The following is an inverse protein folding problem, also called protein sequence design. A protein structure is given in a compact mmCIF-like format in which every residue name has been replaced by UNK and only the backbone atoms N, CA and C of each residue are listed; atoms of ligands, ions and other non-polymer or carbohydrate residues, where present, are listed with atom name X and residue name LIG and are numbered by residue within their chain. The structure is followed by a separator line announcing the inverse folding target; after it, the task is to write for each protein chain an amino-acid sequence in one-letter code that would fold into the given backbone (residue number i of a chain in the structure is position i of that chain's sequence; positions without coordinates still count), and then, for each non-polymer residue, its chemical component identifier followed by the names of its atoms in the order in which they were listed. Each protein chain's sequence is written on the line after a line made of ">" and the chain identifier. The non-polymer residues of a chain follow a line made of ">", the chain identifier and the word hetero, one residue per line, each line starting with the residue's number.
data_IF_558967927615
#
_entry.id   IF_558967927615
#
_cell.length_a   1.000
_cell.length_b   1.000
_cell.length_c   1.000
_cell.angle_alpha   90.00
_cell.angle_beta   90.00
_cell.angle_gamma   90.00
#
_symmetry.space_group_name_H-M   'P 1'
#
loop_
_entity.id
_entity.type
_entity.pdbx_description
1 polymer ?
#
# COMPACT_ATOMS: atom_id res chain seq x y z
N UNK A 1 -4.67 -0.98 19.68
CA UNK A 1 -4.88 0.46 19.02
C UNK A 1 -4.35 0.98 18.15
N UNK A 2 -3.05 0.65 18.84
CA UNK A 2 -1.84 1.53 18.30
C UNK A 2 -1.62 1.29 16.35
N UNK A 3 -1.27 -0.01 16.43
CA UNK A 3 -1.36 -0.16 14.64
C UNK A 3 -2.75 0.07 13.79
N UNK A 4 -3.97 0.31 14.57
CA UNK A 4 -5.61 0.95 13.72
C UNK A 4 -4.72 2.17 13.51
N UNK A 5 -4.43 3.07 14.18
CA UNK A 5 -3.43 4.49 13.62
C UNK A 5 -2.83 4.50 13.05
N UNK A 6 -1.50 3.58 13.01
CA UNK A 6 -0.45 3.74 11.75
C UNK A 6 -0.69 3.41 11.15
N UNK A 7 -1.77 2.21 10.74
CA UNK A 7 -2.84 2.30 9.37
C UNK A 7 -3.89 3.00 8.74
N UNK A 8 -4.17 3.61 9.59
CA UNK A 8 -4.85 4.95 9.25
C UNK A 8 -3.77 6.08 8.70
N UNK A 9 -2.87 6.50 9.45
CA UNK A 9 -2.10 7.77 8.42
C UNK A 9 -1.07 6.90 7.83
N UNK A 10 -0.83 5.79 7.67
CA UNK A 10 -0.04 5.12 6.53
C UNK A 10 -1.27 5.27 5.05
N UNK A 11 -2.07 4.82 5.23
CA UNK A 11 -3.58 4.48 3.91
C UNK A 11 -3.08 5.88 3.28
N UNK A 12 -3.68 7.08 4.57
CA UNK A 12 -3.80 8.67 3.86
C UNK A 12 -2.83 8.87 3.63
N UNK A 13 -1.98 8.31 3.59
CA UNK A 13 -0.42 8.98 3.03
C UNK A 13 -0.29 8.07 1.39
N UNK A 14 -0.61 6.71 1.81
CA UNK A 14 -1.14 6.47 -0.08
C UNK A 14 -2.07 7.36 -0.85
N UNK A 15 -3.17 6.96 -0.33
CA UNK A 15 -3.53 8.19 -1.16
C UNK A 15 -3.42 9.39 -0.68
N UNK A 16 -3.09 10.14 -0.22
CA UNK A 16 -2.69 11.85 -0.90
C UNK A 16 -1.34 11.71 -2.04
N UNK A 17 -0.52 10.80 -1.36
CA UNK A 17 0.68 10.52 -2.28
C UNK A 17 0.62 10.21 -3.99
N UNK A 18 -0.83 9.70 -4.02
CA UNK A 18 -1.29 9.54 -5.00
C UNK A 18 -1.99 10.39 -6.21
N UNK A 19 -2.54 11.16 -5.48
CA UNK A 19 -3.30 12.51 -6.05
C UNK A 19 -1.80 13.67 -6.87
N UNK A 20 -2.30 13.98 -7.85
CA UNK A 20 -1.53 15.11 -8.59
C UNK A 20 -0.73 16.51 -8.40
N UNK A 21 -1.74 16.66 -7.33
CA UNK A 21 -2.35 18.16 -6.79
C UNK A 21 -1.27 18.47 -5.37
N UNK A 22 -0.29 17.49 -5.46
CA UNK A 22 0.45 18.08 -3.74
C UNK A 22 0.25 16.84 -2.88
N UNK A 23 1.39 17.10 -1.84
CA UNK A 23 1.28 16.06 -1.00
C UNK A 23 1.05 17.27 0.17
N UNK A 24 -0.08 16.78 1.61
CA UNK A 24 -0.60 17.67 2.50
C UNK A 24 0.21 17.62 3.18
N UNK A 25 0.32 16.41 4.40
CA UNK A 25 0.81 16.09 5.49
C UNK A 25 2.84 15.70 5.07
N UNK A 26 3.71 16.67 4.60
CA UNK A 26 4.30 16.09 4.28
C UNK A 26 5.87 16.64 5.58
N UNK A 27 5.34 17.80 6.46
CA UNK A 27 5.95 18.60 7.33
C UNK A 27 7.24 19.10 6.69
N UNK A 28 6.99 20.39 5.98
CA UNK A 28 7.78 21.01 4.78
C UNK A 28 8.56 20.42 4.19
N UNK A 29 8.38 19.07 4.19
CA UNK A 29 9.21 17.93 3.38
C UNK A 29 10.02 17.18 4.19
N UNK A 30 10.04 16.92 5.20
CA UNK A 30 11.25 16.68 6.44
C UNK A 30 10.42 15.22 6.29
N UNK A 31 9.15 14.41 5.96
CA UNK A 31 8.60 13.55 5.59
C UNK A 31 7.83 13.54 4.65
N UNK A 32 8.64 13.50 3.22
CA UNK A 32 8.10 13.05 2.17
C UNK A 32 7.49 11.58 2.22
N UNK A 33 6.32 11.26 1.34
CA UNK A 33 5.96 9.99 1.66
C UNK A 33 6.47 9.00 1.57
N UNK A 34 7.16 9.15 -0.31
CA UNK A 34 7.87 7.79 -0.93
C UNK A 34 9.57 7.81 -0.16
N UNK A 35 9.73 7.89 0.65
CA UNK A 35 10.89 7.46 1.57
C UNK A 35 10.29 6.69 2.86
N UNK A 36 9.07 6.64 3.03
CA UNK A 36 8.78 5.70 4.57
C UNK A 36 7.19 5.00 4.41
N UNK A 37 6.22 5.65 3.36
CA UNK A 37 4.79 5.19 3.69
C UNK A 37 4.81 3.67 3.36
N UNK A 38 5.66 3.01 2.02
CA UNK A 38 5.33 1.64 1.77
C UNK A 38 5.69 1.05 3.04
N UNK A 39 6.85 1.16 3.78
CA UNK A 39 7.89 0.71 4.97
C UNK A 39 7.36 0.64 6.01
N UNK A 40 5.86 1.81 6.64
CA UNK A 40 5.28 1.54 7.40
C UNK A 40 4.39 0.50 8.19
N UNK A 41 3.83 0.03 6.33
CA UNK A 41 3.11 -0.90 5.74
C UNK A 41 3.79 -2.74 5.97
N UNK A 42 4.70 -2.90 5.77
CA UNK A 42 5.43 -3.64 5.66
C UNK A 42 5.98 -4.09 7.72
N UNK A 43 6.34 -3.00 7.98
CA UNK A 43 6.74 -2.84 9.77
C UNK A 43 5.31 -3.16 10.33
N UNK A 44 4.37 -2.88 9.89
CA UNK A 44 3.06 -3.08 10.57
C UNK A 44 2.56 -4.83 10.52
N UNK A 45 2.96 -4.99 9.31
CA UNK A 45 2.84 -6.48 8.61
C UNK A 45 3.50 -7.37 9.39
N UNK A 46 4.89 -6.95 9.49
CA UNK A 46 6.04 -7.34 9.74
C UNK A 46 5.76 -7.82 11.91
N UNK A 47 5.11 -6.75 12.44
CA UNK A 47 4.54 -6.90 13.80
C UNK A 47 3.47 -8.17 14.26
N UNK A 48 2.53 -8.07 12.86
CA UNK A 48 2.14 -8.96 13.03
C UNK A 48 2.17 -10.37 12.48
N UNK A 49 3.42 -10.43 11.95
CA UNK A 49 3.81 -11.90 12.23
C UNK A 49 3.34 -13.04 12.65
N UNK A 50 3.02 -14.51 12.06
CA UNK A 50 2.42 -15.41 12.76
C UNK A 50 3.03 -16.82 11.42
N UNK A 51 3.62 -17.57 12.31
CA UNK A 51 3.71 -18.91 11.08
C UNK A 51 2.98 -19.71 11.26
N UNK A 52 2.32 -20.68 10.08
CA UNK A 52 1.08 -21.27 10.67
C UNK A 52 1.48 -22.97 9.68
N UNK A 53 1.49 -23.65 10.30
CA UNK A 53 1.49 -25.08 10.24
C UNK A 53 2.74 -25.15 9.10
N UNK A 54 2.83 -26.12 8.37
CA UNK A 54 3.72 -26.40 7.28
C UNK A 54 4.04 -25.04 6.66
N UNK A 55 5.63 -24.95 5.61
CA UNK A 55 5.33 -23.96 4.70
C UNK A 55 4.67 -24.30 3.91
N UNK A 56 4.32 -25.02 3.40
CA UNK A 56 3.24 -25.08 2.31
C UNK A 56 1.91 -24.63 2.55
N UNK A 57 1.54 -24.89 3.78
CA UNK A 57 -0.10 -24.59 4.23
C UNK A 57 0.31 -22.94 4.08
N UNK A 58 1.27 -22.25 4.98
CA UNK A 58 1.33 -20.65 5.12
C UNK A 58 1.46 -19.97 3.39
N UNK A 59 1.95 -20.36 2.87
CA UNK A 59 2.22 -20.05 1.63
C UNK A 59 0.59 -20.09 1.07
N UNK A 60 -0.54 -21.09 0.93
CA UNK A 60 -1.33 -21.44 0.30
C UNK A 60 -2.60 -20.49 0.99
N UNK A 61 -2.12 -20.14 2.50
CA UNK A 61 -2.99 -19.54 3.23
C UNK A 61 -2.55 -17.65 2.46
N UNK A 62 -1.33 -17.97 2.58
CA UNK A 62 -1.48 -16.21 2.45
C UNK A 62 -1.58 -15.93 0.90
N UNK A 63 -1.40 -16.73 0.07
CA UNK A 63 -2.16 -16.51 -1.22
C UNK A 63 -3.66 -16.92 -1.60
N UNK A 64 -4.16 -17.44 -0.97
CA UNK A 64 -5.65 -16.96 -1.15
C UNK A 64 -6.15 -15.59 -0.22
N UNK A 65 -5.78 -14.97 0.74
CA UNK A 65 -5.88 -13.88 1.47
C UNK A 65 -5.14 -12.42 0.22
N UNK A 66 -4.31 -12.68 -0.25
CA UNK A 66 -3.58 -11.26 -1.04
C UNK A 66 -4.13 -11.77 -2.23
N UNK A 67 -3.40 -12.97 -2.76
CA UNK A 67 -3.35 -12.77 -4.72
C UNK A 67 -4.87 -13.30 -5.25
N UNK A 68 -5.41 -14.29 -4.34
CA UNK A 68 -7.07 -14.45 -4.95
C UNK A 68 -7.92 -13.41 -5.36
N UNK A 69 -7.85 -12.64 -4.18
CA UNK A 69 -8.51 -11.14 -4.08
C UNK A 69 -8.30 -9.69 -5.32
N UNK A 70 -6.50 -9.89 -5.13
CA UNK A 70 -5.99 -9.42 -6.18
C UNK A 70 -6.30 -9.65 -7.89
N UNK A 71 -6.43 -10.96 -7.87
CA UNK A 71 -6.65 -11.32 -9.06
C UNK A 71 -8.04 -11.45 -9.58
N UNK A 72 -8.90 -11.71 -8.54
CA UNK A 72 -10.43 -11.73 -8.96
C UNK A 72 -10.83 -9.99 -9.09
N UNK A 73 -10.14 -8.72 -8.72
CA UNK A 73 -9.91 -7.28 -8.68
C UNK A 73 -9.71 -7.07 -10.89
N UNK A 74 -8.39 -7.53 -10.27
CA UNK A 74 -7.57 -7.46 -11.79
C UNK A 74 -9.30 -7.96 -12.99
N UNK A 75 -9.44 -8.90 -12.67
CA UNK A 75 -10.53 -8.97 -14.29
C UNK A 75 -11.59 -7.94 -14.00
N UNK A 76 -12.12 -8.09 -12.74
CA UNK A 76 -12.81 -6.78 -12.60
C UNK A 76 -12.89 -5.50 -13.70
N UNK A 77 -11.95 -5.22 -12.89
CA UNK A 77 -10.97 -3.95 -13.71
C UNK A 77 -10.92 -4.02 -15.34
N UNK A 78 -10.03 -5.08 -15.41
CA UNK A 78 -9.31 -5.46 -16.70
C UNK A 78 -10.90 -5.03 -17.60
N UNK A 79 -11.95 -5.85 -17.07
CA UNK A 79 -13.25 -5.88 -17.68
C UNK A 79 -13.69 -4.31 -18.01
N UNK A 80 -13.71 -3.52 -17.06
CA UNK A 80 -14.48 -2.12 -17.27
C UNK A 80 -13.64 -1.54 -17.83
N UNK A 81 -12.29 -1.88 -17.74
CA UNK A 81 -11.31 -0.60 -18.86
C UNK A 81 -11.61 -1.20 -20.38
N UNK A 82 -11.67 -2.75 -20.51
CA UNK A 82 -12.05 -2.92 -22.22
C UNK A 82 -13.66 -2.17 -22.49
N UNK A 83 -14.37 -2.47 -21.74
CA UNK A 83 -15.53 -1.91 -21.80
C UNK A 83 -15.83 -0.37 -21.78
N UNK A 84 -14.84 0.23 -21.23
CA UNK A 84 -14.72 1.92 -21.17
C UNK A 84 -14.16 2.51 -22.75
N UNK A 85 -12.65 1.28 -22.51
CA UNK A 85 -12.33 1.50 -23.76
C UNK A 85 -12.79 1.40 -25.30
N UNK A 86 -13.52 0.54 -25.10
CA UNK A 86 -14.56 -0.02 -26.72
C UNK A 86 -15.77 1.05 -27.15
N UNK A 87 -16.40 1.69 -25.61
CA UNK A 87 -17.88 2.49 -25.78
C UNK A 87 -17.28 4.00 -25.53
N UNK A 88 -16.72 4.27 -24.17
CA UNK A 88 -16.28 5.11 -23.80
C UNK A 88 -15.12 6.26 -24.31
N UNK A 89 -14.71 5.51 -25.13
CA UNK A 89 -13.23 6.65 -26.11
C UNK A 89 -12.26 6.78 -24.92
N UNK A 90 -11.81 6.02 -24.08
CA UNK A 90 -10.69 6.02 -22.91
C UNK A 90 -9.50 4.76 -23.46
N UNK A 91 -8.30 6.07 -23.61
CA UNK A 91 -7.20 4.97 -24.42
C UNK A 91 -6.30 5.08 -22.62
N UNK A 92 -6.69 5.08 -21.71
CA UNK A 92 -5.70 5.08 -20.72
C UNK A 92 -5.61 3.21 -20.06
N UNK A 93 -4.14 3.00 -19.67
CA UNK A 93 -3.81 1.84 -19.35
C UNK A 93 -3.39 0.82 -20.30
N UNK A 94 -3.33 -0.27 -19.44
CA UNK A 94 -3.11 -1.45 -20.64
C UNK A 94 -4.36 -2.15 -20.98
N UNK A 95 -4.21 -2.95 -22.45
CA UNK A 95 -5.32 -3.23 -22.78
C UNK A 95 -5.68 -4.84 -22.22
N UNK A 96 -6.78 -5.60 -22.19
CA UNK A 96 -7.41 -6.63 -21.43
C UNK A 96 -6.42 -7.85 -22.61
N UNK A 97 -5.98 -8.36 -21.83
CA UNK A 97 -4.95 -9.55 -22.22
C UNK A 97 -4.58 -10.84 -21.38
N UNK A 98 -4.63 -12.39 -21.91
CA UNK A 98 -4.35 -13.09 -20.75
C UNK A 98 -2.76 -12.67 -20.11
N UNK A 99 -2.16 -12.07 -20.63
CA UNK A 99 -0.74 -11.45 -20.16
C UNK A 99 -0.52 -10.43 -18.72
N UNK A 100 -1.52 -9.17 -19.32
CA UNK A 100 -2.06 -8.32 -18.25
C UNK A 100 -2.94 -8.66 -17.57
N UNK A 101 -3.69 -9.32 -17.48
CA UNK A 101 -4.52 -9.78 -16.05
C UNK A 101 -3.49 -11.18 -15.64
N UNK A 102 -2.91 -11.76 -15.81
CA UNK A 102 -2.32 -13.09 -15.15
C UNK A 102 -0.92 -12.57 -15.04
N UNK A 103 -0.24 -12.18 -15.76
CA UNK A 103 1.15 -12.37 -15.60
C UNK A 103 1.82 -10.94 -15.52
N UNK A 104 1.26 -9.48 -16.27
CA UNK A 104 1.79 -8.20 -16.05
C UNK A 104 1.89 -7.66 -14.96
N UNK A 105 0.60 -8.39 -13.48
CA UNK A 105 0.71 -7.77 -11.91
C UNK A 105 2.07 -8.51 -11.24
N UNK A 106 2.70 -9.70 -11.39
CA UNK A 106 3.74 -10.10 -11.25
C UNK A 106 4.83 -9.71 -11.92
N UNK A 107 5.28 -9.73 -12.98
CA UNK A 107 6.64 -9.31 -13.88
C UNK A 107 6.74 -7.78 -13.97
N UNK A 108 5.74 -7.14 -14.33
CA UNK A 108 5.93 -5.80 -14.16
C UNK A 108 5.49 -4.90 -12.82
N UNK A 109 4.72 -5.48 -12.43
CA UNK A 109 3.61 -5.15 -11.30
C UNK A 109 2.77 -4.27 -12.21
N UNK A 110 2.21 -3.95 -13.36
CA UNK A 110 1.11 -3.54 -13.78
C UNK A 110 -0.11 -3.87 -13.62
N UNK A 111 -1.01 -3.37 -13.49
CA UNK A 111 -2.60 -3.44 -13.26
C UNK A 111 -3.10 -2.00 -14.19
N UNK A 112 -4.12 -2.92 -13.99
CA UNK A 112 -5.42 -1.52 -15.09
C UNK A 112 -5.10 -0.67 -14.01
N UNK A 113 -5.16 0.66 -14.68
CA UNK A 113 -5.16 2.05 -14.37
C UNK A 113 -5.98 2.39 -13.49
N UNK A 114 -7.47 1.97 -12.90
CA UNK A 114 -8.11 1.97 -11.65
C UNK A 114 -7.98 1.38 -10.75
N UNK A 115 -6.61 0.25 -10.75
CA UNK A 115 -6.17 -0.89 -9.29
C UNK A 115 -4.89 -0.33 -9.52
N UNK A 116 -4.40 0.36 -9.66
CA UNK A 116 -2.86 0.57 -9.89
C UNK A 116 -2.18 0.58 -8.37
N UNK A 117 -2.78 0.99 -7.33
CA UNK A 117 -2.34 0.53 -6.17
C UNK A 117 -2.26 -0.63 -5.88
N UNK A 118 -2.72 -1.42 -6.49
CA UNK A 118 -2.61 -3.10 -5.90
C UNK A 118 -1.21 -3.48 -6.00
N UNK A 119 -0.18 -2.68 -7.31
CA UNK A 119 0.65 -3.28 -7.38
C UNK A 119 1.63 -3.98 -5.98
N UNK A 120 1.55 -3.22 -4.86
CA UNK A 120 2.06 -2.97 -3.68
C UNK A 120 1.85 -4.77 -3.04
N UNK A 121 0.47 -5.55 -3.29
CA UNK A 121 -0.02 -6.55 -2.73
C UNK A 121 0.54 -7.70 -3.40
N UNK A 122 1.41 -8.10 -4.19
CA UNK A 122 1.92 -8.97 -5.18
C UNK A 122 3.73 -9.34 -4.10
N UNK A 123 4.26 -7.66 -3.83
CA UNK A 123 5.67 -8.04 -3.52
C UNK A 123 5.01 -8.06 -1.52
N UNK A 124 4.44 -7.29 -0.97
CA UNK A 124 3.92 -7.63 0.28
C UNK A 124 3.66 -9.45 0.44
N UNK A 125 3.12 -10.04 -0.33
CA UNK A 125 2.74 -11.66 -0.35
C UNK A 125 3.99 -11.99 -0.43
N UNK A 126 5.49 -11.54 -1.55
CA UNK A 126 6.46 -12.32 -1.12
C UNK A 126 7.45 -11.97 -0.08
N UNK A 127 7.13 -11.17 0.28
CA UNK A 127 8.06 -10.82 1.61
C UNK A 127 8.17 -11.57 2.91
N UNK A 128 6.27 -11.72 3.36
CA UNK A 128 5.67 -12.98 4.28
C UNK A 128 6.24 -14.02 3.68
N UNK A 129 6.33 -14.66 2.46
CA UNK A 129 6.68 -15.61 2.24
C UNK A 129 8.36 -15.98 2.82
N UNK A 130 9.16 -15.00 2.14
CA UNK A 130 10.60 -14.98 2.25
C UNK A 130 10.73 -14.71 3.88
N UNK A 131 10.48 -14.09 4.17
CA UNK A 131 10.09 -14.14 6.06
C UNK A 131 9.97 -15.19 7.01
N UNK A 132 8.96 -15.97 6.15
CA UNK A 132 8.14 -16.98 6.69
C UNK A 132 9.48 -18.34 6.33
N UNK A 133 10.07 -18.07 5.36
CA UNK A 133 11.25 -19.35 5.39
C UNK A 133 12.63 -18.87 6.16
N UNK A 134 12.84 -17.66 6.14
CA UNK A 134 13.99 -16.97 7.41
C UNK A 134 13.55 -17.34 8.67
N UNK A 135 12.39 -17.19 9.09
CA UNK A 135 12.23 -17.43 10.42
C UNK A 135 12.11 -18.91 10.70
N UNK A 136 12.02 -20.02 9.91
CA UNK A 136 11.68 -21.58 10.09
C UNK A 136 13.68 -21.80 9.89
N UNK A 137 14.13 -20.92 9.29
CA UNK A 137 15.55 -21.10 9.28
C UNK A 137 16.49 -20.98 10.55
N UNK A 138 15.96 -19.60 11.46
CA UNK A 138 15.98 -18.92 12.49
C UNK A 138 16.48 -20.11 13.79
N UNK A 139 16.06 -20.80 13.90
CA UNK A 139 16.35 -22.14 14.28
C UNK A 139 17.77 -22.38 14.59
N UNK A 140 18.37 -22.00 13.63
CA UNK A 140 19.81 -22.35 13.13
C UNK A 140 20.68 -21.64 14.59
N UNK A 141 20.61 -20.59 14.45
CA UNK A 141 20.93 -19.23 15.38
C UNK A 141 20.20 -19.07 16.93
N UNK A 142 19.47 -20.13 17.22
CA UNK A 142 18.32 -19.82 18.48
C UNK A 142 17.39 -19.15 18.61
N UNK A 143 16.31 -19.26 17.57
CA UNK A 143 16.05 -17.86 17.34
C UNK A 143 15.88 -16.71 17.48
N UNK A 144 17.17 -16.17 17.30
CA UNK A 144 17.90 -14.80 17.66
C UNK A 144 17.34 -13.75 17.30
N UNK A 145 16.64 -12.60 17.18
CA UNK A 145 15.73 -11.54 17.09
C UNK A 145 16.75 -10.50 16.08
N UNK A 146 18.35 -10.40 16.75
CA UNK A 146 18.71 -9.59 16.34
C UNK A 146 19.48 -9.99 14.89
N UNK A 147 19.88 -11.32 15.16
CA UNK A 147 20.83 -12.29 13.92
C UNK A 147 19.73 -12.29 12.83
N UNK A 148 18.32 -12.51 12.95
CA UNK A 148 17.15 -12.56 12.36
C UNK A 148 16.73 -11.19 11.34
N UNK A 149 17.30 -10.12 12.11
CA UNK A 149 16.45 -9.03 11.48
C UNK A 149 18.52 -8.59 10.69
N UNK A 150 19.49 -9.35 11.35
CA UNK A 150 20.30 -9.14 10.21
C UNK A 150 20.59 -9.56 9.19
N UNK A 151 19.92 -10.96 9.30
CA UNK A 151 19.82 -11.97 7.67
C UNK A 151 18.40 -10.95 6.86
N UNK A 152 18.25 -10.41 7.51
CA UNK A 152 16.99 -9.53 6.57
C UNK A 152 17.18 -8.59 6.16
N UNK A 153 18.41 -8.07 6.55
CA UNK A 153 18.83 -6.53 6.35
C UNK A 153 19.41 -6.88 5.09
N UNK A 154 20.01 -7.38 5.22
CA UNK A 154 21.11 -8.00 4.15
C UNK A 154 20.85 -7.81 2.69
N UNK A 155 19.71 -8.90 2.38
CA UNK A 155 19.19 -8.67 0.90
C UNK A 155 18.45 -7.75 0.65
N UNK A 156 18.16 -6.72 1.19
CA UNK A 156 17.73 -5.47 1.38
C UNK A 156 18.53 -4.32 0.81
N UNK A 157 19.71 -4.28 1.86
CA UNK A 157 20.84 -3.55 1.25
C UNK A 157 21.18 -3.86 -0.01
N UNK A 158 21.40 -5.08 -0.36
CA UNK A 158 22.58 -5.73 -1.78
C UNK A 158 21.17 -4.75 -2.73
N UNK A 159 20.16 -4.89 -2.56
CA UNK A 159 18.55 -4.50 -3.63
C UNK A 159 18.81 -3.29 -3.51
N UNK A 160 18.78 -2.40 -2.64
CA UNK A 160 19.10 -0.80 -2.68
C UNK A 160 20.18 -0.60 -3.49
N UNK A 161 21.50 -1.15 -3.17
CA UNK A 161 22.78 -1.07 -4.01
C UNK A 161 22.51 -0.97 -5.20
N UNK A 162 21.72 -2.22 -5.80
CA UNK A 162 21.35 -2.45 -6.97
C UNK A 162 20.44 -1.59 -8.16
N UNK A 163 19.43 -1.00 -7.11
CA UNK A 163 18.58 0.01 -7.74
C UNK A 163 19.20 1.43 -7.56
N UNK A 164 20.35 1.70 -7.16
CA UNK A 164 20.85 2.89 -6.79
C UNK A 164 22.20 3.09 -7.88
N UNK A 165 22.82 1.48 -8.14
CA UNK A 165 23.61 1.69 -9.41
C UNK A 165 23.26 1.27 -10.91
N UNK A 166 22.01 0.97 -10.90
CA UNK A 166 20.89 0.78 -12.24
C UNK A 166 20.37 2.25 -12.37
N UNK A 167 20.54 3.51 -11.79
CA UNK A 167 20.25 5.05 -12.08
C UNK A 167 18.30 4.54 -12.78
N UNK A 168 18.01 4.73 -13.86
CA UNK A 168 16.77 5.01 -14.49
C UNK A 168 15.72 3.27 -14.59
N UNK A 169 16.80 2.70 -14.35
CA UNK A 169 16.62 1.11 -14.74
C UNK A 169 16.99 -0.03 -13.85
N UNK A 170 15.59 -0.93 -13.34
CA UNK A 170 16.12 -2.24 -12.27
C UNK A 170 16.70 -3.30 -12.74
N UNK A 171 18.02 -3.48 -12.31
CA UNK A 171 19.18 -4.41 -12.46
C UNK A 171 18.50 -5.76 -12.56
N UNK A 172 17.47 -6.10 -11.59
CA UNK A 172 17.08 -7.42 -11.32
C UNK A 172 15.28 -7.16 -11.70
N UNK A 173 14.54 -8.05 -12.41
CA UNK A 173 12.84 -8.27 -12.22
C UNK A 173 12.25 -7.81 -10.89
N UNK A 174 11.26 -6.69 -10.66
CA UNK A 174 10.65 -5.86 -9.81
C UNK A 174 10.37 -6.86 -9.36
N UNK A 175 10.13 -8.26 -9.43
CA UNK A 175 9.17 -9.00 -8.48
C UNK A 175 10.19 -9.58 -7.32
N UNK A 176 11.60 -9.70 -7.36
CA UNK A 176 12.75 -9.72 -7.30
C UNK A 176 13.19 -8.83 -6.04
N UNK A 177 13.07 -7.24 -6.82
CA UNK A 177 13.75 -6.20 -5.95
C UNK A 177 13.13 -5.70 -4.68
N UNK A 178 11.55 -5.38 -5.04
CA UNK A 178 10.61 -4.70 -4.53
C UNK A 178 10.26 -5.79 -2.97
N UNK A 179 10.44 -6.67 -3.33
CA UNK A 179 10.14 -7.71 -1.82
C UNK A 179 11.32 -7.91 -0.92
N UNK A 180 12.61 -7.63 -1.33
CA UNK A 180 13.23 -7.30 -0.48
C UNK A 180 14.02 -6.41 -0.20
N UNK A 181 13.59 -5.26 -0.70
CA UNK A 181 14.27 -3.80 0.04
C UNK A 181 13.05 -3.29 1.11
N UNK A 182 11.50 -3.98 0.83
CA UNK A 182 11.03 -4.21 2.09
C UNK A 182 11.05 -5.03 3.35
N UNK A 183 11.59 -6.11 2.80
CA UNK A 183 12.15 -7.48 3.93
C UNK A 183 12.59 -6.85 5.09
N UNK A 184 13.91 -5.51 5.64
CA UNK A 184 13.88 -4.78 6.72
C UNK A 184 13.34 -4.18 7.67
N UNK A 185 12.39 -3.36 6.34
CA UNK A 185 11.05 -3.20 7.51
C UNK A 185 9.98 -3.89 8.37
N UNK A 186 9.83 -5.32 7.10
CA UNK A 186 8.94 -5.84 7.73
C UNK A 186 9.85 -6.82 9.22
N UNK A 187 11.01 -7.38 8.94
CA UNK A 187 11.50 -7.60 10.23
C UNK A 187 11.65 -7.10 11.20
N UNK A 188 12.03 -5.49 10.54
CA UNK A 188 12.13 -4.26 11.83
C UNK A 188 10.42 -4.36 12.83
N UNK A 189 9.51 -5.04 12.00
CA UNK A 189 8.38 -5.33 12.82
C UNK A 189 8.11 -6.59 13.93
N UNK A 190 8.97 -7.77 13.38
CA UNK A 190 8.85 -8.60 14.52
C UNK A 190 10.03 -8.15 15.46
N UNK A 191 11.04 -7.60 15.27
CA UNK A 191 12.13 -6.69 16.09
C UNK A 191 11.68 -6.11 17.33
N UNK A 192 10.93 -5.03 16.72
CA UNK A 192 10.53 -4.03 17.36
C UNK A 192 9.48 -4.84 18.69
N UNK A 193 8.43 -5.78 18.11
CA UNK A 193 7.45 -6.63 18.48
C UNK A 193 8.43 -7.07 20.31
N UNK A 194 9.64 -8.29 19.39
CA UNK A 194 9.90 -9.19 20.28
C UNK A 194 10.98 -8.51 21.43
N UNK A 195 11.91 -7.92 21.13
CA UNK A 195 13.18 -6.81 21.28
C UNK A 195 12.70 -5.75 22.40
N UNK A 196 12.09 -4.90 21.49
CA UNK A 196 12.17 -3.60 21.33
C UNK A 196 10.40 -2.56 22.22
N UNK A 197 9.73 -2.95 21.92
CA UNK A 197 8.44 -2.95 22.52
C UNK A 197 8.41 -2.77 23.83
N UNK A 198 8.84 -3.26 24.95
CA UNK A 198 9.09 -3.14 26.64
C UNK A 198 10.09 -2.38 26.68
N UNK A 199 10.81 -2.12 25.70
CA UNK A 199 11.97 -1.20 25.82
C UNK A 199 11.36 0.34 25.65
N UNK A 200 10.55 0.01 24.89
CA UNK A 200 10.18 1.78 24.23
C UNK A 200 9.31 3.02 25.58
N UNK A 201 9.92 3.45 26.22
CA UNK A 201 9.65 3.84 27.77
C UNK A 201 9.82 5.36 27.59
N UNK A 202 10.30 5.42 26.97
CA UNK A 202 10.91 7.09 26.85
C UNK A 202 9.78 7.92 26.51
N UNK A 203 9.76 9.33 27.76
CA UNK A 203 8.66 9.90 27.45
C UNK A 203 8.43 10.96 25.76
N UNK A 204 6.91 11.20 25.34
CA UNK A 204 6.91 11.42 23.73
C UNK A 204 7.60 12.47 23.44
N UNK A 205 7.92 13.32 24.15
CA UNK A 205 8.41 14.50 23.60
C UNK A 205 9.49 15.06 23.79
N UNK A 206 10.99 14.19 24.14
CA UNK A 206 12.26 14.11 24.22
C UNK A 206 12.61 12.66 22.84
N UNK A 207 11.13 11.75 22.65
CA UNK A 207 11.47 11.04 21.63
C UNK A 207 11.07 11.78 20.97
N UNK A 208 10.01 12.55 20.44
CA UNK A 208 9.75 12.75 19.04
C UNK A 208 10.70 14.32 18.91
N UNK A 209 11.09 14.89 19.82
CA UNK A 209 12.26 15.73 19.65
C UNK A 209 13.66 15.12 19.16
N UNK A 210 13.75 14.00 19.66
CA UNK A 210 15.22 13.49 19.42
C UNK A 210 15.09 12.82 17.71
N UNK A 211 13.73 12.30 17.34
CA UNK A 211 13.71 11.40 16.37
C UNK A 211 13.49 12.64 15.01
N UNK A 212 13.43 14.09 15.73
CA UNK A 212 12.80 14.60 14.51
C UNK A 212 13.99 15.97 13.87
N UNK A 213 15.18 15.62 15.18
CA UNK A 213 16.42 16.17 14.68
C UNK A 213 17.72 15.46 13.97
N UNK A 214 17.28 14.01 14.30
CA UNK A 214 17.67 13.04 14.04
C UNK A 214 17.51 12.79 12.01
N UNK A 215 16.30 12.87 12.17
CA UNK A 215 15.57 13.34 10.36
C UNK A 215 16.12 14.50 9.97
N UNK A 216 15.87 15.55 10.60
CA UNK A 216 16.40 16.98 10.00
C UNK A 216 18.02 16.81 9.49
N UNK A 217 19.27 16.27 10.52
CA UNK A 217 20.34 15.69 10.24
C UNK A 217 20.26 14.78 9.14
N UNK A 218 19.36 13.78 9.24
CA UNK A 218 19.49 12.81 7.64
C UNK A 218 19.01 13.85 6.47
N UNK A 219 18.56 14.45 6.50
CA UNK A 219 17.43 15.42 5.06
C UNK A 219 18.86 16.31 4.79
N UNK A 220 19.96 16.57 5.98
CA UNK A 220 20.74 17.77 5.61
C UNK A 220 22.24 16.86 4.60
N UNK A 221 22.03 15.63 5.52
CA UNK A 221 23.38 14.70 4.70
C UNK A 221 22.83 13.76 3.22
N UNK A 222 21.59 13.86 3.59
CA UNK A 222 21.78 13.06 2.15
C UNK A 222 20.51 13.34 1.10
N UNK A 223 20.65 14.07 0.27
CA UNK A 223 19.95 15.23 -0.76
C UNK A 223 18.72 14.93 -1.32
N UNK A 224 18.67 13.44 -1.04
CA UNK A 224 16.92 13.02 -1.88
C UNK A 224 16.27 11.58 -1.17
N UNK A 225 15.56 12.03 -0.17
CA UNK A 225 15.32 10.59 0.91
C UNK A 225 14.31 9.62 0.38
N UNK A 226 13.38 10.47 -0.96
CA UNK A 226 12.39 9.83 -1.38
C UNK A 226 12.90 9.14 -2.58
N UNK A 227 12.35 7.64 -3.03
CA UNK A 227 12.73 6.85 -4.22
C UNK A 227 11.31 6.08 -4.38
N UNK A 228 11.17 5.86 -5.78
CA UNK A 228 10.24 5.29 -6.45
C UNK A 228 10.09 3.58 -6.24
N UNK A 229 9.43 3.15 -5.50
CA UNK A 229 9.72 1.87 -4.98
C UNK A 229 8.76 0.68 -5.57
N UNK A 230 7.70 1.48 -6.56
CA UNK A 230 6.97 0.84 -7.94
C UNK A 230 7.69 0.69 -8.83
N UNK A 231 8.82 1.51 -9.41
CA UNK A 231 9.72 1.16 -10.30
C UNK A 231 10.96 0.65 -9.92
N UNK A 232 11.65 1.02 -8.60
CA UNK A 232 12.71 0.56 -8.32
C UNK A 232 13.74 1.61 -8.86
N UNK A 233 13.52 2.50 -9.43
CA UNK A 233 14.27 3.97 -9.34
C UNK A 233 13.98 5.31 -8.82
N UNK A 234 15.16 5.85 -9.04
CA UNK A 234 15.61 7.25 -7.99
C UNK A 234 16.00 6.64 -6.43
N UNK A 235 16.91 5.21 -5.94
CA UNK A 235 17.70 5.19 -4.87
C UNK A 235 18.77 5.90 -4.95
N UNK A 236 18.56 7.80 -4.99
CA UNK A 236 20.13 8.59 -4.62
C UNK A 236 20.40 8.39 -3.68
N UNK A 237 19.86 8.32 -2.39
CA UNK A 237 20.14 8.22 -0.81
C UNK A 237 20.70 7.05 -0.34
N UNK A 238 20.89 5.77 -1.40
CA UNK A 238 21.37 4.63 -1.26
C UNK A 238 21.23 3.66 0.24
N UNK A 239 21.41 2.34 0.52
CA UNK A 239 21.08 2.01 1.17
C UNK A 239 20.76 2.64 2.82
N UNK A 240 21.79 3.39 3.34
CA UNK A 240 21.70 4.13 4.31
C UNK A 240 20.47 4.68 4.58
N UNK A 241 20.54 5.94 3.70
CA UNK A 241 19.19 7.23 3.21
C UNK A 241 17.71 6.56 3.61
N UNK A 242 17.73 5.07 3.18
CA UNK A 242 16.33 4.33 2.14
C UNK A 242 16.19 3.69 4.07
N UNK A 243 17.01 3.18 5.15
CA UNK A 243 16.69 2.06 5.64
C UNK A 243 16.65 3.17 7.21
N UNK A 244 17.88 4.03 7.04
CA UNK A 244 17.84 5.27 8.26
C UNK A 244 16.51 5.94 8.12
N UNK A 245 16.02 6.30 6.90
CA UNK A 245 15.41 7.20 6.70
C UNK A 245 13.58 6.40 7.49
N UNK A 246 13.84 5.59 6.58
CA UNK A 246 12.23 4.72 7.18
C UNK A 246 12.53 4.25 8.74
N UNK A 247 13.44 3.86 8.87
CA UNK A 247 13.45 3.26 10.83
C UNK A 247 13.34 4.99 11.31
N UNK A 248 13.59 6.23 10.79
CA UNK A 248 13.38 7.35 11.79
C UNK A 248 11.89 7.43 11.52
N UNK A 249 11.80 7.17 10.26
CA UNK A 249 9.81 7.47 10.41
C UNK A 249 8.94 6.71 10.98
N UNK A 250 9.31 5.62 10.97
CA UNK A 250 8.61 4.46 11.61
C UNK A 250 8.56 4.87 12.96
N UNK A 251 9.48 5.38 13.46
CA UNK A 251 9.41 6.08 14.91
C UNK A 251 8.81 6.63 15.22
N UNK A 252 9.02 7.89 14.30
CA UNK A 252 7.79 8.83 14.37
C UNK A 252 6.49 8.48 14.58
N UNK A 253 6.37 8.32 13.57
CA UNK A 253 4.47 7.79 13.61
C UNK A 253 4.08 6.59 14.36
N UNK A 254 5.08 5.61 14.65
CA UNK A 254 4.57 4.91 15.73
C UNK A 254 4.20 5.55 17.00
N UNK A 255 5.07 6.62 17.11
CA UNK A 255 4.73 7.31 18.83
C UNK A 255 3.72 8.48 17.98
N UNK A 256 3.55 9.09 17.24
CA UNK A 256 2.03 9.68 17.19
C UNK A 256 1.22 8.51 16.78
N UNK A 257 0.90 7.35 16.17
CA UNK A 257 0.11 6.45 16.30
C UNK A 257 -0.10 5.82 17.99
N UNK A 258 0.75 6.18 18.88
CA UNK A 258 0.60 5.66 20.46
C UNK A 258 -0.50 7.13 20.76
N UNK A 259 -0.15 8.12 20.91
CA UNK A 259 -0.62 9.30 21.07
C UNK A 259 -2.50 9.36 19.94
N UNK A 260 -2.93 9.30 19.47
CA UNK A 260 -4.05 8.80 18.33
C UNK A 260 -4.76 7.77 18.69
N UNK A 261 -4.30 6.86 18.93
CA UNK A 261 -4.92 5.49 19.40
C UNK A 261 -6.60 5.64 20.07
N UNK A 262 -6.28 6.46 21.46
CA UNK A 262 -7.49 6.81 22.04
C UNK A 262 -8.42 7.74 21.32
N UNK A 263 -8.29 8.23 20.01
CA UNK A 263 -9.25 9.15 19.37
C UNK A 263 -9.79 8.43 18.54
N UNK A 264 -8.64 7.42 17.53
CA UNK A 264 -9.00 6.11 16.87
C UNK A 264 -10.08 5.26 16.97
N UNK A 265 -9.46 4.90 18.48
CA UNK A 265 -10.55 3.90 18.80
C UNK A 265 -12.25 4.45 18.94
N UNK A 266 -12.63 5.81 19.24
CA UNK A 266 -13.66 6.65 19.62
C UNK A 266 -14.30 6.78 18.12
N UNK A 267 -13.38 6.91 16.96
CA UNK A 267 -14.09 7.61 15.34
C UNK A 267 -14.28 6.30 14.79
N UNK A 268 -16.17 6.05 14.72
CA UNK A 268 -16.01 4.73 13.74
C UNK A 268 -15.53 4.47 12.55
N UNK A 269 -15.41 5.90 11.65
CA UNK A 269 -14.78 6.39 10.53
C UNK A 269 -13.41 5.56 10.43
N UNK A 270 -12.43 6.52 11.65
CA UNK A 270 -10.89 6.02 11.59
C UNK A 270 -11.06 4.47 11.66
N UNK A 271 -11.56 4.05 12.34
CA UNK A 271 -12.11 2.56 12.62
C UNK A 271 -12.23 1.70 11.52
N UNK A 272 -13.14 2.53 10.62
CA UNK A 272 -13.40 2.12 9.19
C UNK A 272 -12.66 1.73 7.95
N UNK A 273 -12.12 2.76 8.21
CA UNK A 273 -10.33 3.36 7.40
C UNK A 273 -9.46 2.67 7.46
N UNK A 274 -8.84 2.25 8.56
CA UNK A 274 -7.78 1.21 9.20
C UNK A 274 -8.30 -0.05 9.02
N UNK A 275 -9.70 -0.52 9.60
CA UNK A 275 -9.31 -1.97 8.56
C UNK A 275 -10.18 -2.47 7.33
N UNK A 276 -10.17 -0.90 6.62
CA UNK A 276 -10.08 -1.67 5.00
C UNK A 276 -9.40 -1.13 4.69
N UNK A 277 -7.85 -0.80 4.42
CA UNK A 277 -7.01 -0.59 4.03
C UNK A 277 -6.27 -1.17 2.86
N UNK A 278 -6.69 -2.29 3.14
CA UNK A 278 -6.53 -3.19 1.67
C UNK A 278 -7.76 -2.73 0.56
N UNK A 279 -8.57 -2.65 0.77
CA UNK A 279 -9.85 -2.41 -0.32
C UNK A 279 -9.73 -0.75 -0.30
N UNK A 280 -8.98 -0.32 0.07
CA UNK A 280 -8.65 1.26 0.02
C UNK A 280 -7.30 1.55 -0.89
N UNK A 281 -6.02 0.07 -0.99
CA UNK A 281 -5.43 0.40 -1.74
C UNK A 281 -5.57 -0.20 -2.59
N UNK A 282 -6.32 -1.23 -3.04
CA UNK A 282 -7.38 -1.54 -4.46
C UNK A 282 -8.23 -0.80 -5.12
N UNK A 283 -8.94 0.26 -4.73
CA UNK A 283 -9.66 1.06 -5.02
C UNK A 283 -10.17 2.69 -4.67
N UNK A 284 -9.05 3.29 -4.42
CA UNK A 284 -8.53 4.38 -4.64
C UNK A 284 -8.68 5.33 -5.82
N UNK A 285 -8.07 4.76 -6.58
CA UNK A 285 -7.70 5.07 -7.94
C UNK A 285 -9.27 5.59 -8.88
N UNK A 286 -10.22 4.35 -8.35
CA UNK A 286 -11.70 4.12 -8.93
C UNK A 286 -12.35 5.28 -8.10
N UNK A 287 -11.67 5.74 -6.52
CA UNK A 287 -13.00 6.77 -6.03
C UNK A 287 -12.23 8.24 -6.99
N UNK A 288 -11.11 8.34 -7.31
CA UNK A 288 -10.25 9.28 -8.24
C UNK A 288 -11.31 9.36 -9.62
N UNK A 289 -11.31 8.36 -10.53
CA UNK A 289 -11.69 8.74 -11.56
C UNK A 289 -13.42 8.90 -11.30
N UNK A 290 -13.98 8.93 -10.15
CA UNK A 290 -15.86 8.70 -10.09
C UNK A 290 -15.79 9.74 -9.43
N UNK A 291 -14.87 10.58 -8.90
CA UNK A 291 -15.08 12.32 -8.59
C UNK A 291 -14.79 13.04 -9.92
N UNK A 292 -13.74 12.74 -11.03
CA UNK A 292 -13.48 13.06 -12.07
C UNK A 292 -14.96 12.65 -13.16
N UNK A 293 -16.01 11.80 -13.21
CA UNK A 293 -16.57 11.97 -13.82
C UNK A 293 -18.09 12.69 -12.74
N UNK A 294 -17.85 13.11 -11.35
CA UNK A 294 -18.55 14.13 -11.23
C UNK A 294 -18.39 15.40 -11.72
N UNK A 295 -16.98 15.71 -11.93
CA UNK A 295 -16.28 16.82 -12.62
C UNK A 295 -16.95 17.29 -14.11
N UNK A 296 -16.63 16.14 -14.92
CA UNK A 296 -17.02 15.81 -16.02
C UNK A 296 -18.74 16.18 -16.48
N UNK A 297 -19.67 15.75 -15.55
CA UNK A 297 -20.84 16.24 -15.76
C UNK A 297 -21.12 17.47 -15.49
N UNK A 298 -20.17 18.13 -14.47
CA UNK A 298 -20.73 19.96 -13.93
C UNK A 298 -20.38 20.46 -15.08
N UNK A 299 -19.08 19.97 -15.80
CA UNK A 299 -18.53 20.33 -16.88
C UNK A 299 -19.47 20.58 -18.15
N UNK A 300 -20.10 19.24 -19.08
CA UNK A 300 -21.35 19.25 -19.51
C UNK A 300 -22.27 20.29 -19.38
N UNK A 301 -22.79 20.17 -18.17
CA UNK A 301 -24.00 20.87 -17.47
C UNK A 301 -23.75 22.45 -17.49
N UNK A 302 -22.84 22.65 -17.82
CA UNK A 302 -21.74 24.74 -17.47
C UNK A 302 -21.83 25.10 -16.30
N UNK A 303 -22.02 23.97 -15.37
CA UNK A 303 -21.76 24.29 -13.74
C UNK A 303 -20.10 24.12 -13.38
N UNK A 304 -19.83 25.52 -13.33
CA UNK A 304 -18.40 25.27 -12.62
C UNK A 304 -17.16 24.95 -13.13
N UNK A 305 -17.07 23.82 -13.60
CA UNK A 305 -16.30 23.18 -14.54
C UNK A 305 -16.19 23.42 -15.76
N UNK A 306 -15.99 24.61 -16.02
CA UNK A 306 -15.53 24.86 -17.23
C UNK A 306 -13.92 24.57 -18.42
N UNK A 307 -13.37 24.19 -17.44
CA UNK A 307 -11.67 23.95 -17.42
C UNK A 307 -11.20 22.90 -17.86
N UNK A 308 -12.46 21.46 -17.57
CA UNK A 308 -12.16 20.63 -17.24
C UNK A 308 -11.98 20.18 -18.81
N UNK A 309 -10.63 19.11 -18.62
CA UNK A 309 -9.94 18.72 -20.15
C UNK A 309 -10.73 17.41 -20.24
N UNK A 310 -11.69 17.07 -21.07
CA UNK A 310 -12.08 15.68 -21.61
C UNK A 310 -11.43 14.98 -22.43
N UNK A 311 -10.53 15.49 -22.51
CA UNK A 311 -9.59 15.00 -23.64
C UNK A 311 -8.19 14.26 -22.72
N UNK A 312 -7.90 15.20 -21.28
CA UNK A 312 -6.56 14.55 -20.68
C UNK A 312 -7.63 13.15 -19.83
N UNK A 313 -8.47 13.61 -19.58
CA UNK A 313 -9.49 12.68 -18.92
C UNK A 313 -9.22 11.58 -19.22
N UNK A 314 -9.28 11.65 -20.78
CA UNK A 314 -9.71 10.30 -21.34
C UNK A 314 -8.50 9.54 -21.90
N UNK A 315 -7.46 10.30 -21.68
CA UNK A 315 -5.62 9.89 -22.00
C UNK A 315 -4.62 9.42 -21.35
N UNK A 316 -5.31 10.54 -19.83
CA UNK A 316 -3.76 10.31 -18.72
C UNK A 316 -4.46 9.73 -17.74
N UNK A 317 -3.53 8.52 -17.19
CA UNK A 317 -3.75 7.89 -15.94
C UNK A 317 -4.09 8.16 -14.56
N UNK A 318 -3.18 9.62 -14.80
CA UNK A 318 -3.40 10.31 -13.34
C UNK A 318 -3.99 11.46 -13.56
N UNK A 319 -4.74 11.71 -14.36
CA UNK A 319 -5.26 12.77 -14.28
C UNK A 319 -7.08 13.05 -13.31
N UNK A 320 -6.07 14.11 -12.37
CA UNK A 320 -6.89 14.52 -11.11
C UNK A 320 -7.17 15.98 -11.61
N UNK A 321 -8.22 16.61 -11.85
CA UNK A 321 -8.50 18.08 -12.23
C UNK A 321 -8.71 18.62 -10.69
N UNK A 322 -8.54 20.23 -11.23
CA UNK A 322 -8.22 21.08 -10.11
C UNK A 322 -9.12 22.55 -10.25
N UNK A 323 -10.36 22.74 -10.21
CA UNK A 323 -10.72 23.99 -10.75
C UNK A 323 -9.92 25.06 -10.34
N UNK A 324 -9.56 25.89 -12.08
CA UNK A 324 -9.10 27.49 -11.58
C UNK A 324 -7.53 27.08 -11.32
N UNK A 325 -6.73 25.49 -11.41
CA UNK A 325 -5.43 25.06 -11.35
C UNK A 325 -5.36 25.15 -9.30
N UNK A 326 -6.25 25.40 -8.78
CA UNK A 326 -6.25 25.00 -7.02
C UNK A 326 -6.05 23.90 -6.33
N UNK A 327 -4.91 23.67 -6.09
CA UNK A 327 -4.25 22.08 -5.18
C UNK A 327 -4.52 22.37 -3.94
N UNK A 328 -5.87 22.84 -4.05
CA UNK A 328 -6.41 22.48 -2.22
C UNK A 328 -7.70 21.65 -2.35
N UNK A 329 -7.92 21.43 -4.12
CA UNK A 329 -9.06 20.35 -4.66
C UNK A 329 -8.43 19.08 -4.31
N UNK A 330 -6.98 18.95 -3.94
CA UNK A 330 -7.01 17.99 -3.97
C UNK A 330 -7.40 16.58 -2.48
N UNK A 331 -7.95 18.02 -1.41
CA UNK A 331 -9.04 17.19 -0.15
C UNK A 331 -10.00 16.34 -0.91
N UNK A 332 -10.87 17.01 -1.80
CA UNK A 332 -11.64 15.91 -2.57
C UNK A 332 -11.67 14.69 -3.07
N UNK A 333 -10.06 14.64 -3.96
CA UNK A 333 -9.21 13.21 -3.81
C UNK A 333 -8.98 12.63 -2.88
N UNK A 334 -8.53 13.24 -2.13
CA UNK A 334 -8.48 11.90 -0.60
C UNK A 334 -9.34 11.42 -0.50
N UNK A 335 -10.55 12.17 0.05
CA UNK A 335 -12.09 12.05 0.78
C UNK A 335 -12.66 11.04 -0.49
N UNK A 336 -12.36 11.05 -1.55
CA UNK A 336 -12.89 10.18 -2.59
C UNK A 336 -12.13 8.83 -2.56
N UNK A 337 -10.96 8.85 -2.22
CA UNK A 337 -10.20 7.74 -2.50
C UNK A 337 -9.84 7.20 -1.09
N UNK A 338 -10.73 7.80 0.09
CA UNK A 338 -10.70 7.04 1.26
C UNK A 338 -12.35 6.44 1.04
N UNK A 339 -13.53 7.06 0.89
CA UNK A 339 -14.89 6.63 1.00
C UNK A 339 -15.03 5.91 -0.14
N UNK A 340 -15.29 5.98 -0.97
CA UNK A 340 -15.73 5.16 -2.63
C UNK A 340 -14.45 3.64 -2.10
N UNK A 341 -13.67 3.95 -1.78
CA UNK A 341 -13.12 1.99 -1.38
C UNK A 341 -13.70 1.55 -0.33
N UNK A 342 -14.27 2.08 0.68
CA UNK A 342 -15.56 1.58 2.04
C UNK A 342 -16.53 1.89 1.59
N UNK A 343 -17.16 2.19 0.14
CA UNK A 343 -18.51 1.68 -0.11
C UNK A 343 -17.89 0.51 -0.81
N UNK A 344 -17.36 0.48 -1.46
CA UNK A 344 -17.10 -1.02 -2.48
C UNK A 344 -16.80 -2.16 -1.48
N UNK A 345 -16.27 -1.75 -0.48
CA UNK A 345 -15.92 -2.95 1.00
C UNK A 345 -17.00 -3.70 1.74
N UNK A 346 -18.23 -2.72 1.72
CA UNK A 346 -19.59 -2.81 2.40
C UNK A 346 -20.40 -3.45 1.44
N UNK A 347 -20.50 -2.79 0.01
CA UNK A 347 -21.42 -3.92 -0.49
C UNK A 347 -20.85 -5.30 -1.10
N UNK A 348 -19.15 -5.17 -0.77
CA UNK A 348 -18.67 -6.89 -1.27
C UNK A 348 -18.82 -7.83 0.03
N UNK A 349 -19.21 -7.43 1.14
CA UNK A 349 -19.17 -7.92 2.60
C UNK A 349 -20.87 -8.37 2.96
N UNK A 350 -21.53 -7.48 2.26
CA UNK A 350 -22.73 -8.01 2.07
C UNK A 350 -23.35 -9.17 1.05
N UNK A 351 -22.71 -8.92 0.19
CA UNK A 351 -22.82 -9.48 -1.15
C UNK A 351 -22.04 -11.31 -0.58
N UNK A 352 -21.03 -11.19 -0.10
CA UNK A 352 -20.25 -12.09 0.47
C UNK A 352 -21.21 -12.93 1.52
N UNK A 353 -22.21 -12.57 2.49
CA UNK A 353 -23.08 -12.88 3.78
C UNK A 353 -24.68 -13.13 3.16
N UNK A 354 -24.94 -12.59 2.28
CA UNK A 354 -25.66 -12.68 0.89
C UNK A 354 -25.58 -14.13 0.26
N UNK A 355 -24.75 -14.42 -0.56
CA UNK A 355 -24.04 -15.77 -1.02
C UNK A 355 -24.25 -17.17 0.26
N UNK A 356 -23.66 -16.39 1.49
CA UNK A 356 -23.20 -17.77 2.73
C UNK A 356 -24.99 -18.15 2.69
N UNK A 357 -25.89 -16.59 2.95
CA UNK A 357 -27.11 -17.50 3.18
C UNK A 357 -27.95 -18.58 1.97
N UNK A 358 -27.26 -17.96 1.17
CA UNK A 358 -27.98 -18.72 -0.32
C UNK A 358 -27.56 -20.29 -0.42
N UNK A 359 -26.20 -20.67 -0.25
CA UNK A 359 -25.54 -21.89 -0.40
C UNK A 359 -25.70 -22.58 0.94
N UNK A 360 -26.02 -21.76 2.53
CA UNK A 360 -26.29 -22.67 2.83
C UNK A 360 -27.80 -22.96 3.17
N UNK A 361 -28.48 -22.64 2.61
CA UNK A 361 -29.98 -23.38 2.47
C UNK A 361 -30.41 -24.38 1.51
N UNK A 362 -29.36 -24.67 0.58
CA UNK A 362 -29.36 -25.95 0.05
C UNK A 362 -29.32 -27.64 1.13
N UNK A 363 -30.61 -27.78 1.51
CA UNK A 363 -30.72 -29.39 2.27
C UNK A 363 -30.21 -30.09 0.45
N UNK A 364 -29.26 -30.95 0.96
CA UNK A 364 -29.09 -32.24 0.41
C UNK A 364 -30.49 -33.38 0.52
N UNK A 365 -31.57 -33.58 -0.53
CA UNK A 365 -32.21 -34.16 -0.73
C UNK A 365 -31.64 -35.45 -0.26
N UNK A 366 -31.97 -35.79 0.79
CA UNK A 366 -31.61 -37.43 1.16
C UNK A 366 -32.20 -38.30 0.09
N UNK A 367 -31.46 -39.63 -0.61
CA UNK A 367 -31.75 -40.58 -1.31
C UNK A 367 -33.08 -40.60 -0.38
N UNK A 368 -33.99 -41.39 -1.39
CA UNK A 368 -35.30 -41.71 -1.65
C UNK A 368 -34.77 -43.39 -1.58
N UNK A 369 -34.69 -44.15 -0.10
CA UNK A 369 -34.58 -45.21 -0.34
C UNK A 369 -36.08 -45.98 -0.40
N UNK A 370 -35.69 -46.42 -1.83
CA UNK A 370 -36.76 -47.25 -2.53
C UNK A 370 -36.44 -49.08 -2.23
#
# INVERSE_FOLDING_TARGET
>A
MVFRALYLMAIVFVVDGHTTLGDMFTLDGLFKYYSFHLMLFAFGAGYFFRMRGSLASDILSRAKRLLLPLYGWNLVYGIGAAVLRRFGGFEIGVPLSAYTLLLAPIVDGEHFVWNLGSWFIFPLFCVQVIYSCIRRAAKIWKDNEIITFIVSLIPGVIAVSLCSAGGDEPMLPLFVMRPLILLPAYAGGMLYKNALEARDSMPTVPYLAIVVILRALLCVRVENLAYLLSNCTYFVCGPFGVYAGAALSIAFFLRIARLLAPHVAKSRLALSISRNTFAIMMHHYMGFFALNCVFLVMNMLGIWAGDFSVRSFRTQAHYNYAPGGHAEFNVLYLIAGLLFPLAVAFVTDRLKVLFRRITKKRPVAAPSSG
#
